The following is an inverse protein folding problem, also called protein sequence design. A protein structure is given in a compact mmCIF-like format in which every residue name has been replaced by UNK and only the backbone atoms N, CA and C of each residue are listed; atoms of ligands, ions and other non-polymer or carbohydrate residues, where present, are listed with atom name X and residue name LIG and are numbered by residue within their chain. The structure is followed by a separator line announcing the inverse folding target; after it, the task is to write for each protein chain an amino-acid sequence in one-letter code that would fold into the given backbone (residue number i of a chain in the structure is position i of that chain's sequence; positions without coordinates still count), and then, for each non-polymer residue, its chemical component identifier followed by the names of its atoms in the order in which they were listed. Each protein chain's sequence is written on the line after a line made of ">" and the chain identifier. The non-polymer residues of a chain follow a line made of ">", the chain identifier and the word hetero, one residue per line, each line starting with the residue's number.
data_IF_832906868073
#
_entry.id   IF_832906868073
#
_cell.length_a   1.000
_cell.length_b   1.000
_cell.length_c   1.000
_cell.angle_alpha   90.00
_cell.angle_beta   90.00
_cell.angle_gamma   90.00
#
_symmetry.space_group_name_H-M   'P 1'
#
loop_
_entity.id
_entity.type
_entity.pdbx_description
1 polymer ?
#
# COMPACT_ATOMS: atom_id res chain seq x y z
N UNK A 1 -22.27 19.02 5.53
CA UNK A 1 -22.08 18.07 6.59
C UNK A 1 -23.40 17.41 6.65
N UNK A 2 -23.34 15.94 7.25
CA UNK A 2 -24.73 15.32 7.40
C UNK A 2 -24.69 14.99 8.64
N UNK A 3 -26.08 14.68 9.43
CA UNK A 3 -26.30 13.86 10.43
C UNK A 3 -25.73 12.63 10.63
N UNK A 4 -25.50 11.76 11.58
CA UNK A 4 -25.51 10.29 11.76
C UNK A 4 -26.78 9.61 11.49
N UNK A 5 -26.19 8.95 11.31
CA UNK A 5 -27.56 7.51 10.66
C UNK A 5 -28.27 7.81 9.25
N UNK A 6 -28.16 8.89 8.93
CA UNK A 6 -28.96 9.42 7.74
C UNK A 6 -28.96 8.66 6.32
N UNK A 7 -28.05 7.65 6.68
CA UNK A 7 -27.91 6.57 4.80
C UNK A 7 -26.53 7.58 4.23
N UNK A 8 -25.99 8.42 4.57
CA UNK A 8 -24.69 9.09 4.25
C UNK A 8 -24.43 8.07 2.81
N UNK A 9 -23.45 6.63 3.68
CA UNK A 9 -22.96 6.08 2.93
C UNK A 9 -23.32 5.69 1.79
N UNK A 10 -24.31 5.50 2.09
CA UNK A 10 -25.29 4.70 0.76
C UNK A 10 -25.62 6.01 -0.21
N UNK A 11 -26.12 6.55 0.05
CA UNK A 11 -26.22 7.91 -0.68
C UNK A 11 -25.01 8.27 -1.32
N UNK A 12 -23.49 8.64 -0.83
CA UNK A 12 -22.78 8.54 -1.38
C UNK A 12 -22.24 7.99 -2.75
N UNK A 13 -22.67 6.60 -2.30
CA UNK A 13 -21.81 5.40 -3.00
C UNK A 13 -22.65 5.39 -3.96
N UNK A 14 -24.09 5.27 -4.13
CA UNK A 14 -25.27 5.30 -5.04
C UNK A 14 -24.87 6.70 -5.95
N UNK A 15 -24.96 7.63 -5.63
CA UNK A 15 -24.40 8.93 -6.22
C UNK A 15 -23.33 8.90 -7.45
N UNK A 16 -22.26 8.08 -6.34
CA UNK A 16 -20.51 8.00 -7.23
C UNK A 16 -21.03 6.87 -8.54
N UNK A 17 -21.93 6.03 -8.17
CA UNK A 17 -21.66 4.66 -9.07
C UNK A 17 -22.89 5.43 -10.49
N UNK A 18 -23.95 5.80 -9.99
CA UNK A 18 -24.81 6.62 -11.01
C UNK A 18 -23.96 7.47 -11.77
N UNK A 19 -23.43 8.56 -11.03
CA UNK A 19 -22.22 9.44 -11.90
C UNK A 19 -21.33 8.97 -12.73
N UNK A 20 -20.61 7.46 -12.45
CA UNK A 20 -19.09 7.26 -13.11
C UNK A 20 -20.09 6.11 -14.25
N UNK A 21 -21.18 5.39 -13.94
CA UNK A 21 -21.69 4.89 -15.20
C UNK A 21 -22.35 5.86 -16.23
N UNK A 22 -22.69 7.19 -15.80
CA UNK A 22 -23.07 7.82 -17.06
C UNK A 22 -22.04 8.43 -17.27
N UNK A 23 -21.11 8.78 -16.75
CA UNK A 23 -19.19 9.49 -17.17
C UNK A 23 -18.96 8.79 -18.02
N UNK A 24 -19.07 7.58 -17.86
CA UNK A 24 -18.35 5.80 -18.68
C UNK A 24 -19.50 6.04 -19.98
N UNK A 25 -20.59 5.78 -19.78
CA UNK A 25 -21.46 5.98 -21.50
C UNK A 25 -21.62 7.17 -21.97
N UNK A 26 -21.36 7.96 -21.60
CA UNK A 26 -20.69 9.95 -22.56
C UNK A 26 -19.34 9.91 -23.04
N UNK A 27 -18.09 9.35 -21.94
CA UNK A 27 -17.24 8.92 -22.65
C UNK A 27 -16.83 8.30 -23.81
N UNK A 28 -17.82 7.02 -23.80
CA UNK A 28 -17.91 5.82 -24.60
C UNK A 28 -18.39 6.56 -26.17
N UNK A 29 -19.84 7.02 -26.03
CA UNK A 29 -20.37 7.85 -27.06
C UNK A 29 -19.96 8.71 -27.74
N UNK A 30 -18.98 10.00 -26.69
CA UNK A 30 -18.18 11.04 -27.60
C UNK A 30 -16.87 10.33 -28.15
N UNK A 31 -16.39 9.14 -28.30
CA UNK A 31 -15.04 8.70 -29.02
C UNK A 31 -15.85 7.91 -29.86
N UNK A 32 -17.01 7.38 -30.24
CA UNK A 32 -17.90 6.92 -30.99
C UNK A 32 -17.98 7.96 -31.76
N UNK A 33 -18.56 9.36 -31.43
CA UNK A 33 -18.61 10.50 -32.57
C UNK A 33 -17.72 10.88 -33.15
N UNK A 34 -16.41 11.06 -32.12
CA UNK A 34 -15.73 11.50 -33.14
C UNK A 34 -14.48 11.31 -34.27
N UNK A 35 -14.24 9.80 -33.88
CA UNK A 35 -13.61 8.55 -34.95
C UNK A 35 -14.51 7.99 -36.06
N UNK A 36 -14.36 8.16 -37.20
CA UNK A 36 -14.38 7.30 -37.73
C UNK A 36 -13.95 5.82 -38.05
N UNK A 37 -12.83 5.53 -37.57
CA UNK A 37 -11.68 4.17 -37.15
C UNK A 37 -12.86 3.78 -35.26
N UNK A 38 -13.48 4.60 -34.52
CA UNK A 38 -14.31 4.21 -33.64
C UNK A 38 -15.29 3.20 -34.04
N UNK A 39 -16.25 3.82 -34.83
CA UNK A 39 -17.60 3.17 -35.70
C UNK A 39 -16.85 1.41 -36.58
N UNK A 40 -16.26 2.06 -37.33
CA UNK A 40 -15.27 0.78 -38.02
C UNK A 40 -14.89 -0.46 -37.01
N UNK A 41 -14.06 -0.21 -36.04
CA UNK A 41 -13.68 -0.84 -34.70
C UNK A 41 -14.66 -1.22 -34.16
N UNK A 42 -15.69 -0.73 -33.46
CA UNK A 42 -16.97 -1.76 -32.75
C UNK A 42 -17.44 -2.61 -34.10
N UNK A 43 -17.33 -2.13 -35.65
CA UNK A 43 -18.35 -2.88 -36.62
C UNK A 43 -17.82 -4.24 -37.03
N UNK A 44 -16.24 -4.00 -36.62
CA UNK A 44 -15.37 -5.38 -36.81
C UNK A 44 -15.46 -6.21 -35.66
N UNK A 45 -15.77 -5.58 -34.40
CA UNK A 45 -15.82 -6.33 -32.97
C UNK A 45 -17.25 -7.38 -33.04
N UNK A 46 -18.25 -6.54 -33.53
CA UNK A 46 -19.72 -7.33 -34.00
C UNK A 46 -19.65 -8.16 -35.32
N UNK A 47 -19.31 -7.79 -36.13
CA UNK A 47 -18.54 -8.57 -36.89
C UNK A 47 -18.02 -10.17 -36.19
N UNK A 48 -16.91 -10.25 -35.70
CA UNK A 48 -16.51 -11.50 -34.89
C UNK A 48 -17.03 -12.45 -33.77
N UNK A 49 -17.59 -11.13 -33.11
CA UNK A 49 -18.83 -11.42 -32.33
C UNK A 49 -19.43 -12.27 -32.79
N UNK A 50 -20.39 -12.09 -34.17
CA UNK A 50 -21.64 -12.75 -34.92
C UNK A 50 -20.39 -14.01 -35.38
N UNK A 51 -19.45 -14.30 -35.59
CA UNK A 51 -18.98 -15.44 -36.18
C UNK A 51 -17.86 -16.16 -35.20
N UNK A 52 -18.80 -15.69 -33.35
CA UNK A 52 -18.04 -17.27 -32.57
C UNK A 52 -16.50 -16.70 -32.16
N UNK A 53 -15.53 -15.95 -32.84
CA UNK A 53 -14.32 -15.29 -32.41
C UNK A 53 -14.11 -13.84 -32.03
N UNK A 54 -15.17 -13.76 -30.63
CA UNK A 54 -14.91 -12.84 -29.88
C UNK A 54 -13.73 -12.61 -28.70
N UNK A 55 -12.67 -12.23 -29.64
CA UNK A 55 -11.36 -11.70 -28.19
C UNK A 55 -11.32 -10.29 -27.97
N UNK A 56 -11.58 -10.33 -26.52
CA UNK A 56 -11.38 -9.00 -26.33
C UNK A 56 -10.81 -8.28 -26.85
N UNK A 57 -10.49 -7.42 -27.49
CA UNK A 57 -9.55 -6.57 -27.75
C UNK A 57 -8.49 -6.03 -26.40
N UNK A 58 -7.36 -5.80 -26.22
CA UNK A 58 -6.70 -5.33 -25.55
C UNK A 58 -6.71 -3.74 -25.95
N UNK A 59 -7.26 -3.09 -27.03
CA UNK A 59 -7.38 -1.86 -27.16
C UNK A 59 -8.08 -0.96 -26.75
N UNK A 60 -9.21 -1.59 -25.98
CA UNK A 60 -9.93 -1.03 -24.97
C UNK A 60 -9.09 -0.93 -24.04
N UNK A 61 -8.21 0.13 -23.37
CA UNK A 61 -7.80 -0.27 -22.81
C UNK A 61 -8.40 0.51 -21.17
N UNK A 62 -8.40 -0.31 -20.19
CA UNK A 62 -9.15 0.09 -18.87
C UNK A 62 -8.06 0.92 -18.24
N UNK A 63 -7.11 1.64 -18.84
CA UNK A 63 -6.07 3.07 -18.42
C UNK A 63 -7.00 4.05 -18.25
N UNK A 64 -8.02 4.39 -19.11
CA UNK A 64 -8.37 5.45 -18.94
C UNK A 64 -10.04 5.52 -18.61
N UNK A 65 -10.74 4.44 -18.10
CA UNK A 65 -11.91 4.71 -17.50
C UNK A 65 -11.82 5.09 -16.19
N UNK A 66 -12.80 6.26 -15.66
CA UNK A 66 -12.57 7.31 -14.29
C UNK A 66 -13.14 5.98 -13.42
N UNK A 67 -12.20 6.18 -12.26
CA UNK A 67 -12.39 4.64 -11.11
C UNK A 67 -12.81 5.66 -9.72
N UNK A 68 -13.15 4.74 -8.76
CA UNK A 68 -13.87 6.12 -7.67
C UNK A 68 -12.86 4.91 -6.23
N UNK A 69 -12.16 6.06 -5.18
CA UNK A 69 -11.63 5.20 -4.28
C UNK A 69 -12.32 5.67 -3.51
N UNK A 70 -12.82 4.65 -2.54
CA UNK A 70 -13.60 5.05 -1.69
C UNK A 70 -12.19 4.86 -0.67
N UNK A 71 -12.46 5.74 0.20
CA UNK A 71 -11.27 5.95 1.39
C UNK A 71 -11.99 5.99 2.75
N UNK A 72 -11.70 4.66 3.97
CA UNK A 72 -12.46 5.10 5.37
C UNK A 72 -11.09 4.97 5.73
N UNK A 73 -11.46 4.94 7.39
CA UNK A 73 -10.37 4.85 8.83
C UNK A 73 -9.95 3.24 9.03
N UNK A 74 -10.93 2.80 8.60
CA UNK A 74 -10.49 0.97 9.08
C UNK A 74 -10.97 0.27 8.40
N UNK A 75 -10.68 -1.08 7.89
CA UNK A 75 -11.59 -2.23 7.02
C UNK A 75 -12.88 -2.67 7.98
N UNK A 76 -13.03 -2.46 9.27
CA UNK A 76 -14.40 -2.70 9.73
C UNK A 76 -15.36 -1.76 9.09
N UNK A 77 -15.52 -0.39 8.98
CA UNK A 77 -16.25 0.44 7.95
C UNK A 77 -16.68 0.09 6.67
N UNK A 78 -14.84 -0.23 5.67
CA UNK A 78 -14.87 -0.87 4.61
C UNK A 78 -16.13 -1.78 4.57
N UNK A 79 -15.72 -2.57 5.16
CA UNK A 79 -17.02 -3.87 5.16
C UNK A 79 -18.55 -3.76 5.70
N UNK A 80 -18.64 -2.47 6.34
CA UNK A 80 -19.71 -1.95 6.38
C UNK A 80 -20.50 -1.69 5.14
N UNK A 81 -19.47 -0.34 4.16
CA UNK A 81 -20.06 -0.13 3.06
C UNK A 81 -19.90 -0.98 2.20
N UNK A 82 -19.48 -2.36 1.74
CA UNK A 82 -19.52 -3.28 1.07
C UNK A 82 -21.23 -4.08 1.59
N UNK A 83 -21.30 -4.14 2.59
CA UNK A 83 -22.46 -4.68 2.95
C UNK A 83 -23.62 -4.19 2.12
N UNK A 84 -23.51 -2.60 2.87
CA UNK A 84 -24.59 -1.41 2.41
C UNK A 84 -24.60 -1.46 0.72
N UNK A 85 -23.53 -1.59 0.13
CA UNK A 85 -23.55 -1.93 -1.13
C UNK A 85 -24.49 -3.27 -2.01
N UNK A 86 -24.44 -3.95 -1.14
CA UNK A 86 -24.79 -5.69 -1.70
C UNK A 86 -26.25 -5.42 -1.34
N UNK A 87 -27.07 -4.54 -0.74
CA UNK A 87 -28.50 -4.33 -0.67
C UNK A 87 -29.04 -3.47 -1.88
N UNK A 88 -27.63 -3.23 -2.77
CA UNK A 88 -28.30 -2.01 -3.89
C UNK A 88 -28.69 -2.74 -4.89
N UNK A 89 -29.10 -1.90 -5.64
CA UNK A 89 -28.78 -2.74 -7.90
C UNK A 89 -28.10 -2.36 -8.15
N UNK A 90 -26.73 -1.84 -7.64
CA UNK A 90 -25.21 -1.83 -8.39
C UNK A 90 -24.53 -2.90 -8.28
N UNK A 91 -24.02 -3.53 -9.41
CA UNK A 91 -23.18 -4.45 -9.21
C UNK A 91 -21.47 -4.00 -10.11
N UNK A 92 -21.14 -3.11 -9.47
CA UNK A 92 -19.70 -2.66 -10.03
C UNK A 92 -18.58 -3.71 -9.55
N UNK A 93 -17.52 -3.73 -10.55
CA UNK A 93 -16.02 -4.47 -10.51
C UNK A 93 -15.58 -3.74 -8.93
N UNK A 94 -15.43 -4.34 -8.24
CA UNK A 94 -14.68 -3.87 -6.63
C UNK A 94 -13.74 -4.50 -6.33
N UNK A 95 -12.43 -3.76 -5.61
CA UNK A 95 -11.13 -4.42 -4.96
C UNK A 95 -10.97 -4.16 -3.65
N UNK A 96 -11.25 -4.81 -2.38
CA UNK A 96 -10.55 -4.10 -1.24
C UNK A 96 -9.04 -4.49 -1.15
N UNK A 97 -7.63 -3.37 -0.76
CA UNK A 97 -6.96 -3.56 -0.46
C UNK A 97 -6.86 -3.26 1.17
N UNK A 98 -6.28 -4.54 1.46
CA UNK A 98 -5.25 -4.82 2.66
C UNK A 98 -3.99 -4.86 2.94
N UNK A 99 -3.25 -5.19 3.86
CA UNK A 99 -2.10 -4.99 4.56
C UNK A 99 -1.88 -6.79 4.49
N UNK A 100 -0.65 -7.46 4.42
CA UNK A 100 -0.27 -8.37 4.51
C UNK A 100 -0.94 -9.15 5.68
N UNK A 101 -1.29 -8.22 6.91
CA UNK A 101 -1.57 -8.80 8.09
C UNK A 101 -2.82 -9.38 8.29
N UNK A 102 -3.72 -8.61 7.27
CA UNK A 102 -4.85 -8.62 7.18
C UNK A 102 -5.66 -9.60 6.04
N UNK A 103 -4.65 -9.91 5.11
CA UNK A 103 -4.81 -11.06 3.67
C UNK A 103 -4.06 -12.39 3.55
N UNK A 104 -2.77 -12.53 4.71
CA UNK A 104 -1.98 -13.21 4.38
C UNK A 104 -2.88 -14.90 4.71
N UNK A 105 -2.71 -15.30 4.34
CA UNK A 105 -3.54 -17.01 4.64
C UNK A 105 -2.12 -18.29 4.73
N UNK A 106 -1.54 -17.42 4.50
CA UNK A 106 -0.29 -18.82 4.36
C UNK A 106 0.17 -19.34 5.74
N UNK A 107 0.42 -20.44 5.99
CA UNK A 107 0.40 -21.07 7.40
C UNK A 107 1.37 -20.34 8.43
N UNK A 108 2.70 -20.11 8.00
CA UNK A 108 4.06 -19.95 8.28
C UNK A 108 3.90 -18.22 8.07
N UNK A 109 3.80 -17.50 7.54
CA UNK A 109 3.84 -16.28 6.76
C UNK A 109 2.89 -15.49 7.54
N UNK A 110 1.58 -15.67 7.83
CA UNK A 110 0.59 -15.38 8.20
C UNK A 110 0.65 -15.42 10.33
N UNK A 111 1.59 -15.90 10.44
CA UNK A 111 1.67 -16.03 12.26
C UNK A 111 3.07 -14.37 12.17
N UNK A 112 4.00 -14.67 11.41
CA UNK A 112 4.70 -13.22 11.86
C UNK A 112 4.33 -11.85 11.49
N UNK A 113 4.57 -10.63 11.85
CA UNK A 113 4.09 -8.94 11.90
C UNK A 113 5.27 -8.04 11.27
N UNK A 114 4.47 -7.54 10.60
CA UNK A 114 5.52 -5.98 10.28
C UNK A 114 6.83 -6.29 8.99
N UNK A 115 7.48 -5.91 9.30
CA UNK A 115 8.60 -6.27 8.58
C UNK A 115 8.95 -7.50 8.61
N UNK A 116 8.89 -8.30 9.35
CA UNK A 116 9.57 -10.20 9.33
C UNK A 116 8.67 -10.65 8.45
N UNK A 117 7.48 -10.13 8.32
CA UNK A 117 6.14 -11.39 7.48
C UNK A 117 6.39 -10.45 6.15
N UNK A 118 6.91 -9.36 5.92
CA UNK A 118 7.30 -8.52 4.65
C UNK A 118 8.31 -9.38 3.87
N UNK A 119 9.41 -8.94 4.73
CA UNK A 119 10.53 -9.92 4.16
C UNK A 119 10.13 -11.32 3.82
N UNK A 120 9.73 -12.17 4.78
CA UNK A 120 9.61 -13.40 4.47
C UNK A 120 8.48 -14.00 2.91
N UNK A 121 7.37 -13.56 2.83
CA UNK A 121 6.51 -13.28 1.87
C UNK A 121 7.44 -12.70 0.77
N UNK A 122 8.08 -12.11 0.79
CA UNK A 122 9.07 -11.46 -0.51
C UNK A 122 10.06 -12.61 -0.85
N UNK A 123 10.64 -13.03 0.34
CA UNK A 123 11.84 -14.04 0.18
C UNK A 123 10.78 -15.74 -0.71
N UNK A 124 9.69 -15.50 -0.01
CA UNK A 124 8.69 -17.10 -0.70
C UNK A 124 8.60 -16.63 -2.12
N UNK A 125 7.83 -15.42 -2.28
CA UNK A 125 7.45 -15.17 -3.68
C UNK A 125 8.77 -14.89 -4.45
N UNK A 126 9.48 -14.08 -4.57
CA UNK A 126 10.55 -13.81 -5.33
C UNK A 126 11.20 -15.99 -5.43
N UNK A 127 11.71 -16.47 -4.56
CA UNK A 127 11.89 -18.38 -4.69
C UNK A 127 10.69 -18.90 -5.45
N UNK A 128 9.60 -18.22 -5.97
CA UNK A 128 8.28 -19.19 -6.21
C UNK A 128 7.68 -20.50 -5.41
N UNK A 129 7.83 -20.44 -3.94
CA UNK A 129 7.59 -21.01 -2.78
C UNK A 129 6.63 -20.96 -2.71
N UNK A 130 6.11 -19.98 -2.77
CA UNK A 130 4.53 -19.57 -1.94
C UNK A 130 3.21 -20.00 -3.34
N UNK A 131 3.25 -21.57 -2.67
CA UNK A 131 2.22 -22.00 -3.35
C UNK A 131 0.70 -21.48 -3.52
N UNK A 132 0.04 -20.48 -2.65
CA UNK A 132 -0.71 -18.96 -2.60
C UNK A 132 -0.36 -18.23 -3.68
N UNK A 133 0.54 -17.47 -3.58
CA UNK A 133 1.30 -16.86 -4.40
C UNK A 133 0.75 -17.82 -6.32
N UNK A 134 1.39 -18.76 -6.32
CA UNK A 134 1.37 -18.85 -8.01
C UNK A 134 0.14 -18.99 -8.61
N UNK A 135 -0.66 -18.98 -7.75
CA UNK A 135 -2.20 -19.89 -8.07
C UNK A 135 -2.73 -18.49 -8.76
N UNK A 136 -2.39 -17.03 -8.14
CA UNK A 136 -3.14 -16.09 -8.39
C UNK A 136 -4.16 -16.07 -9.62
N UNK A 137 -3.02 -15.88 -10.81
CA UNK A 137 -3.31 -15.90 -12.04
C UNK A 137 -4.15 -16.39 -12.64
N UNK A 138 -4.53 -18.08 -12.34
CA UNK A 138 -5.30 -18.92 -12.05
C UNK A 138 -7.00 -18.79 -11.66
N UNK A 139 -7.13 -17.91 -10.77
CA UNK A 139 -8.37 -17.69 -9.78
C UNK A 139 -8.77 -16.31 -10.19
N UNK A 140 -8.11 -15.54 -10.66
CA UNK A 140 -8.59 -14.00 -10.79
C UNK A 140 -9.47 -13.78 -11.58
N UNK A 141 -9.96 -15.00 -12.71
CA UNK A 141 -10.91 -14.77 -13.84
C UNK A 141 -12.26 -15.58 -13.20
N UNK A 142 -12.24 -16.04 -11.80
CA UNK A 142 -13.64 -16.88 -11.41
C UNK A 142 -14.81 -15.93 -11.06
N UNK A 143 -15.78 -16.21 -11.70
CA UNK A 143 -17.08 -15.65 -11.28
C UNK A 143 -17.18 -14.48 -10.32
N UNK A 144 -17.68 -15.79 -9.12
CA UNK A 144 -17.26 -15.38 -7.99
C UNK A 144 -16.48 -14.33 -7.22
N UNK A 145 -15.53 -14.30 -8.21
CA UNK A 145 -14.15 -13.55 -7.44
C UNK A 145 -14.17 -11.75 -8.46
N UNK A 146 -14.53 -12.04 -9.95
CA UNK A 146 -14.29 -10.67 -10.61
C UNK A 146 -15.62 -10.47 -10.28
N UNK A 147 -17.16 -10.79 -10.27
CA UNK A 147 -18.47 -10.12 -10.62
C UNK A 147 -18.75 -9.93 -8.74
N UNK A 148 -17.79 -10.90 -8.05
CA UNK A 148 -18.46 -10.53 -6.11
C UNK A 148 -18.13 -9.36 -5.81
N UNK A 149 -19.03 -9.01 -4.90
CA UNK A 149 -18.89 -7.87 -3.50
C UNK A 149 -17.94 -8.71 -2.75
N UNK A 150 -17.03 -8.70 -2.46
CA UNK A 150 -16.37 -9.41 -1.24
C UNK A 150 -15.33 -8.65 -0.70
N UNK A 151 -15.54 -8.92 0.57
CA UNK A 151 -14.58 -7.50 1.64
C UNK A 151 -13.51 -8.22 1.57
N UNK A 152 -12.89 -8.34 2.65
CA UNK A 152 -11.65 -8.66 3.35
C UNK A 152 -12.02 -10.07 3.75
N UNK A 153 -12.99 -10.49 4.63
CA UNK A 153 -13.01 -11.78 5.11
C UNK A 153 -13.49 -12.90 3.94
N UNK A 154 -14.42 -12.28 3.20
CA UNK A 154 -14.91 -13.40 1.82
C UNK A 154 -13.49 -13.49 1.26
N UNK A 155 -12.56 -12.88 0.58
CA UNK A 155 -11.22 -12.84 -0.23
C UNK A 155 -10.54 -13.70 1.11
N UNK A 156 -10.41 -14.20 2.16
CA UNK A 156 -9.65 -14.66 3.06
C UNK A 156 -10.21 -16.17 3.35
N UNK A 157 -11.33 -16.04 3.12
CA UNK A 157 -12.44 -17.65 3.81
C UNK A 157 -12.03 -18.30 2.04
N UNK A 158 -11.98 -17.39 0.92
CA UNK A 158 -11.71 -18.11 -0.73
C UNK A 158 -10.52 -18.28 -0.41
N UNK A 159 -9.37 -17.84 -0.37
CA UNK A 159 -7.84 -17.54 -0.10
C UNK A 159 -7.52 -19.73 0.04
N UNK A 160 -8.29 -19.50 1.54
CA UNK A 160 -8.25 -20.74 1.99
C UNK A 160 -8.96 -21.92 1.51
N UNK A 161 -9.79 -22.07 0.98
CA UNK A 161 -10.44 -22.79 0.49
C UNK A 161 -9.78 -23.54 -1.22
N UNK A 162 -9.38 -22.01 -1.99
CA UNK A 162 -8.74 -22.74 -3.23
C UNK A 162 -7.20 -22.29 -3.14
N UNK A 163 -6.49 -21.94 -2.24
CA UNK A 163 -5.07 -22.39 -2.12
C UNK A 163 -4.94 -21.17 -2.50
N UNK A 164 -5.91 -19.99 -2.77
CA UNK A 164 -4.92 -18.60 -3.16
C UNK A 164 -4.46 -17.68 -2.62
N UNK A 165 -3.80 -16.53 -2.92
CA UNK A 165 -3.19 -15.34 -1.95
C UNK A 165 -4.01 -14.50 -1.86
N UNK A 166 -5.05 -13.83 -0.92
CA UNK A 166 -5.87 -12.89 -1.09
C UNK A 166 -5.31 -11.62 -1.46
N UNK A 167 -3.90 -11.53 -0.80
CA UNK A 167 -2.83 -9.88 -0.80
C UNK A 167 -2.98 -9.65 -2.34
N UNK A 168 -2.22 -10.81 -2.82
CA UNK A 168 -1.96 -10.53 -4.64
C UNK A 168 -3.30 -10.88 -5.60
N UNK A 169 -4.19 -11.18 -4.89
CA UNK A 169 -5.61 -11.63 -5.63
C UNK A 169 -5.94 -10.08 -5.79
N UNK A 170 -5.91 -9.17 -3.99
CA UNK A 170 -7.18 -8.30 -4.27
C UNK A 170 -6.41 -7.05 -5.19
N UNK A 171 -5.14 -7.16 -5.49
CA UNK A 171 -3.78 -6.09 -5.84
C UNK A 171 -4.42 -6.62 -7.74
N UNK A 172 -4.56 -7.56 -8.34
CA UNK A 172 -4.98 -8.56 -9.09
C UNK A 172 -6.37 -7.47 -9.89
N UNK A 173 -7.44 -7.65 -9.14
CA UNK A 173 -8.69 -7.01 -8.71
C UNK A 173 -8.56 -5.81 -9.10
N UNK A 174 -7.78 -5.17 -7.94
CA UNK A 174 -7.56 -3.42 -8.10
C UNK A 174 -7.48 -2.57 -9.54
N UNK A 175 -6.72 -3.58 -10.77
CA UNK A 175 -5.95 -3.33 -11.85
C UNK A 175 -7.16 -3.05 -12.88
N UNK A 176 -8.36 -3.65 -12.69
CA UNK A 176 -9.78 -3.70 -13.37
C UNK A 176 -11.11 -3.54 -13.02
N UNK A 177 -10.54 -2.73 -11.47
CA UNK A 177 -11.97 -2.16 -10.31
C UNK A 177 -12.51 -1.11 -11.06
N UNK A 178 -13.72 -1.23 -11.12
CA UNK A 178 -14.30 0.37 -11.01
C UNK A 178 -13.89 1.01 -9.30
N UNK A 179 -14.30 0.42 -8.66
CA UNK A 179 -14.41 1.22 -7.26
C UNK A 179 -13.36 0.18 -6.24
N UNK A 180 -12.66 1.14 -5.30
CA UNK A 180 -11.44 0.30 -4.46
C UNK A 180 -11.38 1.00 -3.31
N UNK A 181 -11.80 0.01 -2.69
CA UNK A 181 -12.16 0.19 -0.82
C UNK A 181 -10.49 0.16 -0.67
N UNK A 182 -10.34 1.10 0.32
CA UNK A 182 -8.78 1.36 0.99
C UNK A 182 -8.90 1.81 2.53
N UNK A 183 -7.88 1.48 3.27
CA UNK A 183 -7.61 2.53 4.24
C UNK A 183 -6.79 4.04 4.03
N UNK A 184 -7.50 5.14 4.52
CA UNK A 184 -6.28 6.30 4.63
C UNK A 184 -5.15 5.84 4.21
N UNK A 185 -4.27 4.78 5.30
CA UNK A 185 -2.83 4.90 5.33
C UNK A 185 -2.31 5.01 3.94
N UNK A 186 -3.06 3.76 2.83
CA UNK A 186 -2.72 3.68 1.78
C UNK A 186 -2.53 4.82 0.49
N UNK A 187 -3.19 6.28 1.14
CA UNK A 187 -3.05 7.50 0.38
C UNK A 187 -1.58 8.35 1.06
N UNK A 188 -1.92 8.11 2.43
CA UNK A 188 -1.08 9.00 3.39
C UNK A 188 0.85 8.71 3.45
N UNK A 189 0.78 7.21 3.47
CA UNK A 189 2.06 6.66 3.43
C UNK A 189 2.80 6.33 2.06
N UNK A 190 3.33 7.26 2.07
CA UNK A 190 4.46 7.41 0.79
C UNK A 190 4.52 6.32 -0.01
N UNK A 191 5.60 5.03 1.20
CA UNK A 191 5.73 3.61 0.03
C UNK A 191 4.59 3.07 -0.62
N UNK A 192 3.65 3.15 0.25
CA UNK A 192 2.16 2.67 -0.17
C UNK A 192 1.80 3.03 -1.63
N UNK A 193 1.30 4.66 -1.41
CA UNK A 193 0.98 5.27 -2.50
C UNK A 193 1.89 5.18 -3.62
N UNK A 194 3.39 4.99 -3.87
CA UNK A 194 4.15 5.23 -4.88
C UNK A 194 4.15 2.86 -5.32
N UNK A 195 3.64 2.45 -4.89
CA UNK A 195 2.76 0.58 -5.14
C UNK A 195 1.69 0.91 -5.30
N UNK A 196 1.12 1.92 -5.54
CA UNK A 196 -0.14 1.50 -5.66
C UNK A 196 -0.25 2.99 -7.00
N UNK A 197 0.83 3.25 -7.90
CA UNK A 197 0.77 4.33 -8.78
C UNK A 197 0.02 4.76 -9.65
N UNK A 198 -0.46 3.42 -9.99
CA UNK A 198 -1.59 3.11 -11.69
C UNK A 198 -2.19 3.44 -11.22
N UNK A 199 -2.96 3.67 -10.11
CA UNK A 199 -4.31 3.38 -9.41
C UNK A 199 -4.97 4.50 -9.28
N UNK A 200 -3.96 5.65 -8.84
CA UNK A 200 -4.02 7.02 -8.64
C UNK A 200 -4.74 8.02 -10.01
N UNK A 201 -4.13 7.42 -10.68
CA UNK A 201 -4.15 8.09 -12.75
C UNK A 201 -5.81 7.74 -12.77
N UNK A 202 -6.97 9.44 -13.17
CA UNK A 202 -8.16 9.34 -13.79
C UNK A 202 -9.08 8.78 -12.45
N UNK A 203 -8.65 9.22 -11.34
CA UNK A 203 -9.60 8.69 -10.11
C UNK A 203 -10.33 9.49 -9.46
N UNK A 204 -11.14 9.54 -8.67
CA UNK A 204 -12.05 10.68 -8.27
C UNK A 204 -11.99 9.56 -6.46
N UNK A 205 -11.23 10.64 -5.27
CA UNK A 205 -11.39 9.99 -4.08
C UNK A 205 -12.60 10.26 -3.03
N UNK A 206 -13.04 9.60 -2.60
CA UNK A 206 -14.10 9.84 -1.55
C UNK A 206 -13.41 9.12 -0.21
N UNK A 207 -13.60 10.28 0.70
CA UNK A 207 -13.18 10.45 2.00
C UNK A 207 -14.35 10.06 2.73
N UNK A 208 -14.47 8.85 3.52
CA UNK A 208 -15.36 8.78 4.53
C UNK A 208 -15.12 9.04 5.95
N UNK A 209 -15.78 9.97 6.58
CA UNK A 209 -15.63 10.19 7.77
C UNK A 209 -13.86 10.82 8.23
N UNK A 210 -14.10 11.71 7.33
CA UNK A 210 -12.92 12.61 6.93
C UNK A 210 -12.28 13.42 8.07
N UNK A 211 -12.88 14.10 9.15
CA UNK A 211 -12.90 14.18 10.47
C UNK A 211 -11.62 13.42 11.23
N UNK A 212 -10.96 12.17 10.81
CA UNK A 212 -10.21 11.68 11.23
C UNK A 212 -8.91 12.12 10.62
N UNK A 213 -8.71 12.67 9.49
CA UNK A 213 -8.10 12.91 8.32
C UNK A 213 -6.41 13.38 8.90
N UNK A 214 -6.59 14.56 9.58
CA UNK A 214 -5.95 15.67 10.22
C UNK A 214 -5.27 14.33 10.89
N UNK A 215 -5.00 13.70 12.44
CA UNK A 215 -4.58 13.22 12.88
C UNK A 215 -4.00 12.20 12.68
N UNK A 216 -4.17 11.62 10.96
CA UNK A 216 -4.00 10.57 10.66
C UNK A 216 -2.79 11.01 9.66
N UNK A 217 -3.24 11.84 9.24
CA UNK A 217 -1.47 13.06 8.43
C UNK A 217 -0.90 13.38 9.44
N UNK A 218 -0.98 13.77 10.47
CA UNK A 218 0.15 13.94 11.37
C UNK A 218 1.04 12.75 11.76
N UNK A 219 -0.03 11.38 12.44
CA UNK A 219 0.73 10.24 12.77
C UNK A 219 0.94 9.86 11.46
N UNK A 220 1.07 9.51 10.71
CA UNK A 220 2.05 9.06 9.47
C UNK A 220 3.51 10.08 9.40
N UNK A 221 3.41 11.27 9.42
CA UNK A 221 4.21 11.99 9.20
C UNK A 221 5.42 12.06 10.33
N UNK A 222 5.04 11.70 11.77
CA UNK A 222 5.66 11.08 13.12
C UNK A 222 6.33 10.47 12.90
N UNK A 223 7.17 9.92 13.68
CA UNK A 223 7.64 9.04 14.47
C UNK A 223 8.45 8.89 15.57
N UNK A 224 8.40 7.64 16.44
CA UNK A 224 8.84 7.83 17.97
C UNK A 224 10.28 7.30 17.77
N UNK A 225 11.14 8.08 18.57
CA UNK A 225 12.68 7.41 18.37
C UNK A 225 13.41 7.07 19.79
N UNK A 226 13.00 6.05 20.40
CA UNK A 226 13.10 5.37 21.74
C UNK A 226 14.68 5.32 22.16
N UNK A 227 15.03 5.86 23.29
CA UNK A 227 16.80 5.43 23.30
C UNK A 227 16.87 3.46 23.33
N UNK A 228 15.73 2.74 23.25
CA UNK A 228 15.94 1.38 23.16
C UNK A 228 16.17 1.11 21.41
N UNK A 229 15.44 1.87 20.20
CA UNK A 229 15.65 1.76 19.02
C UNK A 229 17.44 2.44 19.13
N UNK A 230 18.18 3.19 19.41
CA UNK A 230 19.24 3.68 19.06
C UNK A 230 20.06 2.24 19.78
N UNK A 231 19.83 1.96 20.84
CA UNK A 231 20.49 0.66 21.63
C UNK A 231 20.33 -0.34 20.86
N UNK A 232 19.97 -0.83 20.25
CA UNK A 232 19.51 -1.88 19.22
C UNK A 232 20.35 -1.80 17.96
N UNK A 233 20.38 -0.37 17.47
CA UNK A 233 20.92 -0.13 16.41
C UNK A 233 22.96 -0.36 16.74
N UNK A 234 23.53 0.59 17.50
CA UNK A 234 24.34 0.43 18.09
C UNK A 234 25.06 -1.23 18.51
N UNK A 235 24.36 -2.02 18.79
CA UNK A 235 24.37 -3.00 18.79
C UNK A 235 24.29 -4.35 17.70
N UNK A 236 23.67 -3.64 16.46
CA UNK A 236 23.77 -3.91 15.26
C UNK A 236 24.88 -3.64 14.39
N UNK A 237 25.23 -2.47 14.69
CA UNK A 237 26.59 -2.39 13.85
C UNK A 237 27.77 -3.09 14.71
N UNK A 238 27.56 -3.15 15.69
CA UNK A 238 28.82 -4.09 16.55
C UNK A 238 28.90 -5.45 16.20
N UNK A 239 27.24 -6.36 15.85
CA UNK A 239 27.30 -7.27 15.06
C UNK A 239 27.96 -7.42 13.53
N UNK A 240 27.46 -6.49 12.58
CA UNK A 240 28.00 -6.00 11.54
C UNK A 240 29.84 -6.34 11.69
N UNK A 241 30.37 -5.34 12.30
CA UNK A 241 31.66 -5.43 12.39
C UNK A 241 31.99 -6.81 12.77
N UNK A 242 31.64 -7.31 13.49
CA UNK A 242 32.34 -8.50 14.00
C UNK A 242 31.97 -9.39 12.85
N UNK A 243 30.54 -9.23 12.31
CA UNK A 243 30.80 -10.39 11.08
C UNK A 243 31.70 -10.16 9.67
N UNK A 244 31.87 -8.63 9.50
CA UNK A 244 32.72 -8.39 8.51
C UNK A 244 34.54 -8.83 8.99
N UNK A 245 34.92 -8.89 10.07
CA UNK A 245 35.87 -9.26 10.35
C UNK A 245 36.32 -11.03 10.14
N UNK A 246 35.15 -11.45 10.76
CA UNK A 246 35.53 -13.09 10.46
C UNK A 246 35.05 -13.58 9.47
N UNK A 247 33.88 -13.27 8.59
CA UNK A 247 33.07 -14.11 7.38
C UNK A 247 32.53 -13.08 6.66
N UNK A 248 33.83 -11.99 5.59
CA UNK A 248 33.27 -11.10 4.71
C UNK A 248 32.29 -11.91 3.88
N UNK A 249 32.75 -13.23 3.38
CA UNK A 249 31.70 -13.61 2.20
C UNK A 249 30.40 -13.54 2.62
N UNK A 250 30.00 -13.24 3.72
CA UNK A 250 28.46 -13.31 4.43
C UNK A 250 27.91 -11.86 3.01
N UNK A 251 28.33 -10.99 2.91
CA UNK A 251 27.55 -10.03 2.53
C UNK A 251 27.46 -10.05 0.81
N UNK A 252 28.45 -11.06 0.84
CA UNK A 252 28.20 -11.46 -1.09
C UNK A 252 27.36 -12.17 -1.43
N UNK A 253 27.60 -13.70 -0.44
CA UNK A 253 26.04 -14.60 -0.27
C UNK A 253 24.46 -13.92 -0.43
N UNK A 254 24.54 -12.69 0.43
CA UNK A 254 23.48 -12.53 0.53
C UNK A 254 22.97 -11.25 -0.37
N UNK A 255 23.76 -11.14 -1.63
CA UNK A 255 23.42 -10.14 -2.64
C UNK A 255 23.59 -8.68 -2.78
N UNK A 256 24.28 -8.66 -1.13
CA UNK A 256 24.73 -6.69 -1.41
C UNK A 256 26.25 -7.10 -2.37
N UNK A 257 26.09 -6.12 -3.24
CA UNK A 257 27.19 -5.53 -4.23
C UNK A 257 28.30 -4.52 -4.10
N UNK A 258 28.09 -4.04 -2.75
CA UNK A 258 29.00 -2.78 -2.11
C UNK A 258 28.76 -3.10 -0.22
N UNK A 259 29.50 -3.83 0.32
CA UNK A 259 29.25 -3.58 1.89
C UNK A 259 29.83 -2.54 2.05
N UNK A 260 29.26 -1.79 3.45
CA UNK A 260 30.24 -1.14 4.22
C UNK A 260 31.81 -1.26 4.86
N UNK A 261 32.35 -0.54 5.05
CA UNK A 261 33.58 -1.03 4.95
C UNK A 261 33.70 -0.87 6.71
N UNK A 262 34.79 -1.41 7.61
CA UNK A 262 34.94 -1.31 9.28
C UNK A 262 34.72 0.52 9.44
N UNK A 263 35.37 1.53 8.46
CA UNK A 263 36.04 2.72 8.74
C UNK A 263 34.29 3.22 9.12
N UNK A 264 33.40 2.98 7.87
CA UNK A 264 32.31 3.27 8.03
C UNK A 264 31.22 2.80 9.02
N UNK A 265 31.70 1.43 9.10
CA UNK A 265 30.51 1.41 10.23
C UNK A 265 31.00 1.99 11.51
N UNK A 266 32.48 1.87 11.73
CA UNK A 266 32.93 2.74 12.93
C UNK A 266 32.58 4.34 13.60
N UNK A 267 32.35 4.83 11.86
CA UNK A 267 32.14 6.39 11.73
C UNK A 267 29.89 6.34 12.48
N UNK A 268 29.55 5.30 11.71
CA UNK A 268 28.23 5.43 12.09
C UNK A 268 27.95 4.86 13.32
N UNK A 269 28.51 4.06 14.16
CA UNK A 269 28.32 3.84 15.53
C UNK A 269 28.36 4.89 16.52
N UNK A 270 29.88 5.66 16.01
CA UNK A 270 30.58 7.40 16.99
C UNK A 270 29.29 7.98 16.82
N UNK A 271 28.55 8.45 16.02
CA UNK A 271 27.36 9.02 15.24
C UNK A 271 26.34 8.69 16.21
N UNK A 272 25.38 6.95 15.95
CA UNK A 272 24.73 6.54 17.33
C UNK A 272 24.79 6.46 18.69
N UNK A 273 26.49 6.90 19.04
CA UNK A 273 26.56 6.91 20.35
C UNK A 273 26.48 8.68 20.81
N UNK A 274 26.42 9.33 19.91
CA UNK A 274 26.90 10.77 19.78
C UNK A 274 25.29 10.96 20.09
N UNK A 275 24.55 10.92 19.07
CA UNK A 275 23.09 11.17 19.36
C UNK A 275 22.34 10.44 20.64
N UNK A 276 22.84 9.45 21.03
CA UNK A 276 22.27 8.93 22.38
C UNK A 276 22.77 9.50 23.39
N UNK A 277 24.09 10.26 23.47
CA UNK A 277 24.23 11.51 24.43
C UNK A 277 23.45 12.57 24.49
N UNK A 278 23.35 13.11 23.35
CA UNK A 278 22.53 13.98 23.39
C UNK A 278 21.19 14.14 23.56
N UNK A 279 20.63 13.11 23.39
CA UNK A 279 19.14 12.78 24.16
C UNK A 279 19.12 12.76 25.05
N UNK A 280 20.09 12.15 25.79
CA UNK A 280 20.65 11.97 27.39
C UNK A 280 20.55 13.43 27.89
N UNK A 281 21.33 13.99 27.24
CA UNK A 281 21.73 15.71 27.77
C UNK A 281 20.39 16.51 27.65
N UNK A 282 19.04 16.29 27.21
CA UNK A 282 17.99 17.13 26.64
C UNK A 282 17.79 17.85 28.06
N UNK A 283 17.45 19.23 27.68
CA UNK A 283 17.12 19.70 29.03
C UNK A 283 15.27 19.68 29.17
N UNK A 284 14.91 18.59 29.99
CA UNK A 284 13.60 18.27 30.48
C UNK A 284 13.18 19.08 31.62
N UNK A 285 12.11 19.75 31.49
CA UNK A 285 11.34 20.15 32.36
C UNK A 285 9.89 20.09 32.40
N UNK A 286 9.34 20.26 33.76
CA UNK A 286 7.90 20.17 34.04
C UNK A 286 7.92 18.90 34.60
N UNK A 287 6.71 18.38 35.16
CA UNK A 287 6.17 17.20 35.30
C UNK A 287 4.72 16.16 35.12
N UNK A 288 5.14 15.40 33.69
CA UNK A 288 6.32 14.89 33.85
C UNK A 288 7.56 15.28 32.96
N UNK A 289 8.22 15.00 33.21
CA UNK A 289 9.48 16.09 32.25
C UNK A 289 9.30 15.53 30.92
N UNK A 290 9.35 17.25 30.09
CA UNK A 290 8.95 17.05 28.76
C UNK A 290 9.72 17.98 27.69
N UNK A 291 9.78 18.29 27.01
CA UNK A 291 10.61 19.39 26.33
C UNK A 291 9.97 19.34 24.64
N UNK A 292 9.15 20.67 24.73
CA UNK A 292 8.39 20.96 23.02
C UNK A 292 9.33 21.55 22.26
N UNK A 293 9.53 22.03 21.14
CA UNK A 293 9.82 22.72 20.26
C UNK A 293 9.70 22.84 18.93
N UNK A 294 9.94 23.88 18.08
CA UNK A 294 9.01 23.86 17.01
C UNK A 294 9.92 23.12 16.18
N UNK A 295 9.14 22.50 14.55
CA UNK A 295 9.50 21.89 13.85
C UNK A 295 11.07 22.06 13.14
N UNK A 296 11.63 23.04 13.14
CA UNK A 296 13.03 23.46 12.37
C UNK A 296 13.47 22.56 13.68
N UNK A 297 13.60 22.82 14.70
CA UNK A 297 14.25 22.33 15.56
C UNK A 297 15.20 21.10 15.44
N UNK A 298 14.66 20.23 14.95
CA UNK A 298 14.77 19.15 14.32
C UNK A 298 16.38 18.87 13.60
N UNK A 299 16.44 20.11 12.98
CA UNK A 299 17.83 20.35 12.27
C UNK A 299 18.81 20.37 13.51
N UNK A 300 18.99 21.19 14.41
CA UNK A 300 19.11 21.59 15.08
C UNK A 300 19.86 20.16 16.26
N UNK A 301 19.04 19.30 16.25
CA UNK A 301 18.97 18.96 17.22
C UNK A 301 20.24 17.43 16.74
N UNK A 302 19.81 16.93 15.45
CA UNK A 302 20.59 16.12 14.97
C UNK A 302 21.87 17.15 14.38
N UNK A 303 22.15 18.26 14.23
CA UNK A 303 23.53 18.97 13.83
C UNK A 303 24.49 19.02 15.40
N UNK A 304 23.84 18.84 16.61
CA UNK A 304 24.80 18.25 17.91
C UNK A 304 25.07 17.26 17.63
N UNK A 305 24.49 16.14 17.30
CA UNK A 305 25.05 14.83 17.17
C UNK A 305 25.73 14.59 15.65
N UNK A 306 26.07 16.03 14.98
CA UNK A 306 26.96 15.54 13.84
C UNK A 306 26.05 15.10 12.83
N UNK A 307 25.03 14.89 12.60
CA UNK A 307 24.32 14.81 11.37
C UNK A 307 23.44 15.73 11.26
N UNK A 308 23.95 16.27 9.50
CA UNK A 308 23.15 17.48 8.59
C UNK A 308 23.61 17.22 7.30
N UNK A 309 22.87 18.49 6.62
CA UNK A 309 22.32 18.10 5.08
C UNK A 309 23.61 17.52 4.53
N UNK A 310 25.01 17.76 4.87
CA UNK A 310 26.31 17.63 4.00
C UNK A 310 26.81 16.26 3.91
N UNK A 311 25.98 15.31 5.35
CA UNK A 311 26.34 13.68 5.31
C UNK A 311 25.43 13.04 5.44
N UNK A 312 24.09 13.24 5.77
CA UNK A 312 22.98 12.73 5.85
C UNK A 312 22.95 11.64 4.78
N UNK A 313 23.17 11.72 3.05
CA UNK A 313 23.11 11.22 2.10
C UNK A 313 24.15 9.62 2.40
N UNK A 314 25.38 9.63 2.75
CA UNK A 314 26.41 8.95 3.07
C UNK A 314 25.81 7.91 3.81
N UNK A 315 25.14 8.50 5.34
CA UNK A 315 24.68 8.10 6.34
C UNK A 315 23.73 7.39 5.86
N UNK A 316 22.52 7.24 4.96
CA UNK A 316 21.52 6.99 4.63
C UNK A 316 22.23 5.62 3.82
N UNK A 317 23.34 5.85 2.90
CA UNK A 317 23.95 4.71 2.21
C UNK A 317 24.46 3.08 3.57
N UNK A 318 24.79 3.73 4.45
CA UNK A 318 25.62 2.92 5.12
C UNK A 318 24.40 2.40 6.19
N UNK A 319 23.28 2.20 5.97
CA UNK A 319 22.26 2.31 6.94
C UNK A 319 21.24 1.25 6.03
N UNK A 320 21.01 1.63 4.74
CA UNK A 320 20.52 0.99 3.81
C UNK A 320 21.02 -0.55 3.22
#
# INVERSE_FOLDING_TARGET
>A
ESPTGTGKTLCLLCSSLAWRQTYAACSQASRISTSSAGVESIRQQLAAAAHGQFTPSPTFGTSDAVRVIYLSRTHGQLSQVIRELRSTAYRPRISVLGSRQQLCVHPEVSKLRGAAQNCACQKLVAAKACLYHSRVMEHKYERDIAGGLLDIEDLCKHGQQQKVCPYFLSRELANEAEVIFMPYNYLTDTASRRTLGTLWHNSVAIFDEAHNLESILSDSSSFDLRASNIALAIAEVDRTVLILQNDPSRFSAEGLTDPPTEIELRILKALLLKLETVIRELPLTGSPPSLTKGGEYIFEFFASADIHHGNVEELLKMID
#
